data_IF_676490274102
#
_entry.id   IF_676490274102
#
_cell.length_a   1.000
_cell.length_b   1.000
_cell.length_c   1.000
_cell.angle_alpha   90.00
_cell.angle_beta   90.00
_cell.angle_gamma   90.00
#
_symmetry.space_group_name_H-M   'P 1'
#
loop_
_entity.id
_entity.type
_entity.pdbx_description
1 polymer ?
#
# COMPACT_ATOMS: atom_id res chain seq x y z
N UNK A 1 -2.63 0.34 -16.93
CA UNK A 1 -1.83 -0.70 -16.69
C UNK A 1 -1.16 -1.11 -17.83
N UNK A 2 0.07 -1.59 -17.62
CA UNK A 2 0.45 -2.30 -18.73
C UNK A 2 0.69 -4.04 -18.49
N UNK A 3 -0.19 -4.64 -19.14
CA UNK A 3 -0.73 -6.07 -19.01
C UNK A 3 0.43 -6.70 -18.61
N UNK A 4 1.37 -7.03 -19.50
CA UNK A 4 2.65 -7.48 -19.79
C UNK A 4 3.02 -7.25 -17.30
N UNK A 5 3.24 -6.32 -17.26
CA UNK A 5 3.72 -6.25 -15.61
C UNK A 5 2.75 -7.40 -14.39
N UNK A 6 1.73 -6.57 -14.73
CA UNK A 6 0.11 -7.72 -13.56
C UNK A 6 0.59 -9.23 -14.18
N UNK A 7 0.40 -9.36 -15.04
CA UNK A 7 0.55 -11.14 -15.76
C UNK A 7 2.29 -11.23 -15.23
N UNK A 8 3.13 -10.87 -15.13
CA UNK A 8 4.26 -10.74 -14.51
C UNK A 8 4.67 -10.67 -12.70
N UNK A 9 3.27 -10.92 -12.22
CA UNK A 9 3.38 -10.47 -10.48
C UNK A 9 2.67 -11.36 -10.72
N UNK A 10 0.90 -12.03 -10.97
CA UNK A 10 0.38 -12.73 -10.88
C UNK A 10 1.29 -14.42 -11.36
N UNK A 11 2.05 -14.27 -12.24
CA UNK A 11 2.57 -15.71 -12.55
C UNK A 11 4.04 -15.43 -12.91
N UNK A 12 4.51 -15.24 -11.64
CA UNK A 12 5.90 -14.68 -11.55
C UNK A 12 6.93 -15.86 -12.19
N UNK A 13 7.91 -15.56 -13.89
CA UNK A 13 9.07 -16.00 -14.18
C UNK A 13 9.47 -17.26 -13.20
N UNK A 14 10.23 -18.56 -13.80
CA UNK A 14 10.59 -18.85 -12.54
C UNK A 14 12.32 -18.19 -12.48
N UNK A 15 12.86 -18.42 -11.21
CA UNK A 15 14.00 -17.48 -11.10
C UNK A 15 13.82 -15.90 -11.16
N UNK A 16 13.16 -15.06 -11.29
CA UNK A 16 12.69 -13.99 -11.91
C UNK A 16 12.50 -13.54 -9.93
N UNK A 17 12.96 -11.49 -9.75
CA UNK A 17 12.99 -11.52 -8.40
C UNK A 17 11.81 -11.22 -7.85
N UNK A 18 10.20 -11.36 -8.74
CA UNK A 18 9.12 -11.58 -8.07
C UNK A 18 8.93 -12.91 -7.76
N UNK A 19 9.40 -14.17 -8.15
CA UNK A 19 9.22 -15.71 -8.08
C UNK A 19 10.38 -15.73 -6.55
N UNK A 20 11.11 -15.56 -6.29
CA UNK A 20 11.75 -15.09 -5.33
C UNK A 20 11.03 -14.69 -4.26
N UNK A 21 10.65 -13.43 -4.42
CA UNK A 21 9.77 -12.66 -3.60
C UNK A 21 8.38 -13.54 -3.20
N UNK A 22 8.18 -13.95 -3.46
CA UNK A 22 6.72 -15.25 -3.71
C UNK A 22 7.14 -16.57 -3.01
N UNK A 23 8.03 -16.81 -3.23
CA UNK A 23 9.17 -17.90 -2.39
C UNK A 23 9.38 -17.83 -0.68
N UNK A 24 10.04 -16.01 -0.86
CA UNK A 24 10.14 -15.40 0.55
C UNK A 24 8.53 -15.41 1.46
N UNK A 25 7.65 -15.91 0.96
CA UNK A 25 6.74 -15.33 1.32
C UNK A 25 6.09 -13.63 1.31
N UNK A 26 6.68 -13.08 0.07
CA UNK A 26 6.44 -11.44 0.52
C UNK A 26 4.68 -11.43 -1.19
N UNK A 27 4.08 -10.86 -0.36
CA UNK A 27 2.79 -10.98 -0.97
C UNK A 27 2.64 -9.77 -2.29
N UNK A 28 2.69 -10.02 -3.17
CA UNK A 28 2.72 -9.44 -4.05
C UNK A 28 1.02 -8.79 -4.54
N UNK A 29 -0.20 -9.56 -4.07
CA UNK A 29 -0.97 -8.71 -4.17
C UNK A 29 -1.48 -7.20 -4.23
N UNK A 30 -0.31 -6.67 -2.75
CA UNK A 30 -0.93 -5.28 -2.53
C UNK A 30 -0.10 -4.24 -4.17
N UNK A 31 0.87 -4.98 -4.35
CA UNK A 31 1.49 -4.30 -5.07
C UNK A 31 1.15 -4.50 -6.54
N UNK A 32 0.04 -5.30 -6.79
CA UNK A 32 -1.18 -5.53 -7.90
C UNK A 32 -2.20 -4.71 -8.07
N UNK A 33 -2.53 -4.57 -6.85
CA UNK A 33 -3.35 -3.25 -6.47
C UNK A 33 -2.81 -1.67 -6.31
N UNK A 34 -1.78 -1.46 -5.99
CA UNK A 34 -1.24 -0.25 -6.18
C UNK A 34 -1.21 0.11 -7.65
N UNK A 35 -0.18 -0.57 -8.40
CA UNK A 35 -0.45 -0.43 -9.75
C UNK A 35 -1.60 -0.24 -10.74
N UNK A 36 -2.74 -1.30 -10.16
CA UNK A 36 -4.24 -1.07 -10.94
C UNK A 36 -4.69 0.39 -11.24
N UNK A 37 -4.06 0.74 -9.69
CA UNK A 37 -4.76 2.38 -10.07
C UNK A 37 -4.09 3.66 -10.35
N UNK A 38 -4.78 4.75 -10.97
CA UNK A 38 -4.35 5.86 -11.81
C UNK A 38 -3.45 6.71 -10.69
N UNK A 39 -3.00 7.60 -11.42
CA UNK A 39 -2.32 8.56 -10.40
C UNK A 39 -3.18 9.56 -9.87
N UNK A 40 -4.56 9.67 -10.07
CA UNK A 40 -5.42 10.51 -8.96
C UNK A 40 -6.25 9.37 -8.02
N UNK A 41 -6.21 8.41 -8.45
CA UNK A 41 -6.71 7.32 -7.12
C UNK A 41 -5.63 7.39 -6.35
N UNK A 42 -4.32 7.24 -6.31
CA UNK A 42 -3.29 7.61 -5.46
C UNK A 42 -3.24 8.53 -4.83
N UNK A 43 -3.28 9.98 -5.01
CA UNK A 43 -3.35 10.76 -4.30
C UNK A 43 -4.61 11.34 -3.96
N UNK A 44 -5.89 10.62 -4.04
CA UNK A 44 -6.67 10.89 -3.43
C UNK A 44 -6.92 9.07 -2.42
N UNK A 45 -6.47 8.13 -2.34
CA UNK A 45 -5.99 8.05 -1.09
C UNK A 45 -4.74 8.39 -0.38
N UNK A 46 -3.86 8.86 -0.66
CA UNK A 46 -2.85 9.68 0.04
C UNK A 46 -3.96 10.96 1.00
N UNK A 47 -4.33 11.07 0.36
CA UNK A 47 -5.26 12.59 0.77
C UNK A 47 -6.02 11.65 2.45
N UNK A 48 -6.96 10.54 1.70
CA UNK A 48 -8.09 10.06 2.92
C UNK A 48 -6.40 9.40 4.13
N UNK A 49 -5.48 8.82 3.86
CA UNK A 49 -4.46 8.57 4.77
C UNK A 49 -4.25 9.75 5.76
N UNK A 50 -4.15 10.84 5.02
CA UNK A 50 -3.34 12.23 5.76
C UNK A 50 -4.62 12.44 6.55
N UNK A 51 -6.04 12.61 6.60
CA UNK A 51 -6.96 12.82 7.54
C UNK A 51 -7.53 12.16 8.53
N UNK A 52 -7.20 10.81 8.27
CA UNK A 52 -7.57 9.77 8.97
C UNK A 52 -6.28 9.88 9.96
N UNK A 53 -5.03 10.22 9.57
CA UNK A 53 -3.56 10.31 10.68
C UNK A 53 -3.87 11.68 11.86
N UNK A 54 -4.49 12.87 10.81
CA UNK A 54 -4.99 13.54 11.61
C UNK A 54 -6.17 14.00 12.67
N UNK A 55 -6.97 13.06 12.55
CA UNK A 55 -7.94 12.74 13.00
C UNK A 55 -7.10 12.26 14.29
N UNK A 56 -6.29 11.28 14.17
CA UNK A 56 -6.12 10.45 15.47
C UNK A 56 -4.91 11.05 16.33
N UNK A 57 -4.38 12.62 15.76
CA UNK A 57 -3.47 13.14 16.36
C UNK A 57 -4.46 13.87 17.34
N UNK A 58 -5.91 14.48 16.57
CA UNK A 58 -6.57 15.01 17.53
C UNK A 58 -7.34 14.64 18.70
N UNK A 59 -7.46 13.32 18.61
CA UNK A 59 -8.10 12.54 18.93
C UNK A 59 -6.43 11.92 20.79
N UNK A 60 -5.17 11.71 20.07
CA UNK A 60 -4.47 11.63 20.96
C UNK A 60 -4.06 13.09 21.99
N UNK A 61 -4.01 14.40 21.65
CA UNK A 61 -3.92 15.51 22.22
C UNK A 61 -4.89 15.37 24.02
N UNK A 62 -5.89 15.00 24.15
CA UNK A 62 -6.87 15.42 25.38
C UNK A 62 -5.89 14.21 26.32
N UNK A 63 -5.76 13.25 25.51
CA UNK A 63 -4.91 12.59 26.90
C UNK A 63 -3.99 12.86 27.31
N UNK A 64 -2.59 13.09 26.43
CA UNK A 64 -1.57 14.45 26.52
C UNK A 64 -1.92 15.11 28.05
N UNK A 65 -3.34 15.78 28.32
CA UNK A 65 -3.17 17.24 29.18
C UNK A 65 -3.99 16.69 30.05
N UNK A 66 -4.00 15.27 30.54
CA UNK A 66 -4.85 14.91 31.94
C UNK A 66 -3.95 13.60 32.69
N UNK A 67 -2.58 13.58 31.91
CA UNK A 67 -1.28 13.13 33.14
C UNK A 67 -0.71 14.61 34.36
N UNK A 68 -1.09 14.03 35.20
CA UNK A 68 -1.08 15.04 36.38
C UNK A 68 0.71 15.48 36.83
#
# INVERSE_FOLDING_TARGET
>A
MNRNVEDHLLNPPPGSAAARAREFGIDLTLLIERLRRTPEERLNDLQRVMRSLEDARKSARPFLRTTP
#
